data_IF_132292803401
#
_entry.id   IF_132292803401
#
_cell.length_a   1.000
_cell.length_b   1.000
_cell.length_c   1.000
_cell.angle_alpha   90.00
_cell.angle_beta   90.00
_cell.angle_gamma   90.00
#
_symmetry.space_group_name_H-M   'P 1'
#
loop_
_entity.id
_entity.type
_entity.pdbx_description
1 polymer ?
#
# COMPACT_ATOMS: atom_id res chain seq x y z
N UNK A 1 -0.20 -12.74 3.11
CA UNK A 1 -0.13 -11.77 2.27
C UNK A 1 -0.70 -11.03 2.64
N UNK A 2 -0.47 -9.39 2.23
CA UNK A 2 -0.88 -8.17 2.66
C UNK A 2 -1.79 -7.74 1.45
N UNK A 3 -2.83 -7.47 1.55
CA UNK A 3 -3.75 -6.76 0.59
C UNK A 3 -3.49 -5.43 0.77
N UNK A 4 -2.76 -4.71 -0.51
CA UNK A 4 -2.69 -2.89 -0.40
C UNK A 4 -3.52 -2.64 -1.53
N UNK A 5 -4.36 -1.87 -1.17
CA UNK A 5 -5.33 -0.74 -1.88
C UNK A 5 -4.54 0.50 -2.34
N UNK A 6 -4.71 0.79 -3.67
CA UNK A 6 -4.62 2.44 -4.17
C UNK A 6 -5.38 3.20 -3.64
N UNK A 7 -5.12 4.02 -2.89
CA UNK A 7 -5.94 5.23 -2.24
C UNK A 7 -5.67 6.92 -3.16
N UNK A 8 -4.75 6.71 -3.60
CA UNK A 8 -4.26 8.46 -3.77
C UNK A 8 -3.17 8.17 -4.88
N UNK A 9 -3.23 8.64 -6.07
CA UNK A 9 -2.23 8.85 -7.43
C UNK A 9 -2.34 9.97 -7.67
N UNK A 10 -0.92 11.02 -8.06
CA UNK A 10 -0.90 12.22 -8.38
C UNK A 10 0.44 11.88 -8.87
N UNK A 11 1.01 12.14 -10.51
CA UNK A 11 1.80 12.45 -11.48
C UNK A 11 2.95 11.29 -11.01
N UNK A 12 3.75 11.03 -10.21
CA UNK A 12 5.03 9.79 -10.10
C UNK A 12 4.38 9.66 -7.94
N UNK A 13 3.24 10.34 -7.00
CA UNK A 13 3.31 10.27 -5.80
C UNK A 13 2.18 8.94 -5.91
N UNK A 14 2.46 7.83 -5.11
CA UNK A 14 1.22 6.75 -4.69
C UNK A 14 0.88 6.97 -2.97
N UNK A 15 -0.13 6.37 -3.17
CA UNK A 15 -0.64 5.86 -1.73
C UNK A 15 -1.59 4.70 -1.52
N UNK A 16 -0.80 4.37 -0.37
CA UNK A 16 -1.38 2.58 -0.54
C UNK A 16 -1.82 2.82 0.92
N UNK A 17 -3.12 2.10 0.91
CA UNK A 17 -3.44 1.30 2.53
C UNK A 17 -3.74 -0.38 2.23
N UNK A 18 -3.25 -0.49 3.55
CA UNK A 18 -3.60 -2.42 3.08
C UNK A 18 -3.48 -2.70 4.79
N UNK A 19 -3.65 -3.96 4.68
CA UNK A 19 -3.85 -5.09 6.22
C UNK A 19 -3.20 -6.48 5.63
N UNK A 20 -2.66 -6.95 6.67
CA UNK A 20 -2.61 -8.01 6.64
C UNK A 20 -3.66 -9.10 7.75
N UNK A 21 -3.89 -10.20 7.07
CA UNK A 21 -5.12 -11.01 8.40
C UNK A 21 -4.38 -12.25 8.54
N UNK A 22 -4.71 -13.09 9.77
CA UNK A 22 -4.09 -14.15 10.22
C UNK A 22 -5.40 -14.60 10.66
N UNK A 23 -5.97 -15.90 10.14
CA UNK A 23 -7.06 -16.66 10.65
C UNK A 23 -8.58 -15.52 10.61
N UNK A 24 -8.69 -14.98 9.42
CA UNK A 24 -9.42 -14.21 9.08
C UNK A 24 -10.23 -13.05 10.08
N UNK A 25 -8.99 -12.62 11.25
CA UNK A 25 -8.82 -11.31 11.67
C UNK A 25 -7.63 -10.32 10.95
N UNK A 26 -8.07 -8.87 11.48
CA UNK A 26 -6.99 -8.28 10.83
C UNK A 26 -5.97 -8.32 12.32
N UNK A 27 -4.74 -8.64 11.73
CA UNK A 27 -3.42 -9.04 12.47
C UNK A 27 -2.64 -7.70 12.28
N UNK A 28 -2.57 -6.84 10.79
CA UNK A 28 -1.61 -5.84 11.06
C UNK A 28 -2.46 -4.55 10.28
N UNK A 29 -1.87 -3.25 10.35
CA UNK A 29 -2.58 -2.21 9.19
C UNK A 29 -1.42 -1.59 8.64
N UNK A 30 -0.74 -0.80 7.31
CA UNK A 30 -0.25 -0.12 7.28
C UNK A 30 -0.34 1.25 6.23
N UNK A 31 0.06 1.79 6.02
CA UNK A 31 -0.26 2.50 5.04
C UNK A 31 1.70 3.54 4.42
N UNK A 32 1.63 3.19 2.98
CA UNK A 32 2.49 3.56 2.25
C UNK A 32 2.82 5.04 1.57
N UNK A 33 3.66 5.38 1.69
CA UNK A 33 3.70 6.87 0.77
C UNK A 33 4.86 6.29 -0.24
N UNK A 34 4.78 6.26 -1.42
CA UNK A 34 5.86 6.18 -2.49
C UNK A 34 6.19 6.91 -3.65
N UNK A 35 7.47 7.06 -3.70
CA UNK A 35 7.66 8.06 -5.28
C UNK A 35 8.17 6.73 -6.60
N UNK A 36 7.35 6.86 -7.46
CA UNK A 36 7.86 6.31 -8.56
C UNK A 36 9.17 6.98 -9.56
N UNK A 37 10.34 6.15 -9.30
CA UNK A 37 11.31 6.84 -10.20
C UNK A 37 11.64 5.71 -11.47
N UNK A 38 11.68 5.92 -12.27
CA UNK A 38 12.32 5.02 -13.05
C UNK A 38 13.85 5.27 -13.71
N UNK A 39 14.61 3.94 -13.26
CA UNK A 39 15.44 3.82 -13.52
C UNK A 39 15.79 3.53 -15.19
N UNK A 40 17.34 3.63 -16.43
CA UNK A 40 17.38 3.40 -17.21
C UNK A 40 18.50 2.86 -17.44
#
# INVERSE_FOLDING_TARGET
MMDAQLVRRKVRVFKFKGGGFVDGHLAVEAELLCTRVVIA
#
